data_IF_667541863029
#
_entry.id   IF_667541863029
#
_cell.length_a   1.000
_cell.length_b   1.000
_cell.length_c   1.000
_cell.angle_alpha   90.00
_cell.angle_beta   90.00
_cell.angle_gamma   90.00
#
_symmetry.space_group_name_H-M   'P 1'
#
loop_
_entity.id
_entity.type
_entity.pdbx_description
1 polymer ?
#
# COMPACT_ATOMS: atom_id res chain seq x y z
N UNK A 1 -39.86 -11.60 -50.92
CA UNK A 1 -39.13 -10.82 -49.54
C UNK A 1 -38.91 -9.62 -49.93
N UNK A 2 -39.24 -8.91 -49.99
CA UNK A 2 -38.90 -7.24 -49.60
C UNK A 2 -38.57 -6.75 -48.36
N UNK A 3 -37.23 -5.96 -48.82
CA UNK A 3 -36.39 -5.49 -47.62
C UNK A 3 -36.74 -4.03 -47.21
N UNK A 4 -37.52 -3.27 -46.32
CA UNK A 4 -37.82 -2.36 -46.24
C UNK A 4 -36.40 -1.57 -45.73
N UNK A 5 -36.07 -0.21 -46.62
CA UNK A 5 -34.73 0.06 -46.03
C UNK A 5 -35.48 1.57 -45.39
N UNK A 6 -34.82 1.85 -44.63
CA UNK A 6 -35.16 3.06 -43.39
C UNK A 6 -34.53 4.28 -43.85
N UNK A 7 -35.17 4.94 -44.12
CA UNK A 7 -34.60 6.58 -44.71
C UNK A 7 -34.59 7.53 -43.24
N UNK A 8 -33.17 7.83 -42.82
CA UNK A 8 -32.45 8.32 -41.86
C UNK A 8 -32.96 9.55 -42.44
N UNK A 9 -33.92 10.77 -41.64
CA UNK A 9 -34.23 12.10 -41.37
C UNK A 9 -33.02 12.64 -41.09
N UNK A 10 -32.72 13.67 -41.50
CA UNK A 10 -31.46 14.65 -41.89
C UNK A 10 -31.76 15.55 -40.55
N UNK A 11 -31.46 15.40 -39.41
CA UNK A 11 -31.34 16.27 -37.81
C UNK A 11 -30.79 17.84 -38.20
N UNK A 12 -32.16 18.43 -38.29
CA UNK A 12 -31.79 20.13 -38.42
C UNK A 12 -31.80 20.08 -37.11
N UNK A 13 -30.41 20.38 -36.72
CA UNK A 13 -30.01 21.12 -35.30
C UNK A 13 -30.51 22.65 -35.19
N UNK A 14 -31.52 22.64 -34.69
CA UNK A 14 -31.80 23.85 -33.62
C UNK A 14 -31.14 24.51 -32.84
N UNK A 15 -30.27 26.26 -33.68
CA UNK A 15 -29.11 26.41 -32.48
C UNK A 15 -30.07 26.91 -31.10
N UNK A 16 -29.40 25.99 -29.97
CA UNK A 16 -29.84 26.08 -28.95
C UNK A 16 -29.07 27.42 -28.39
N UNK A 17 -29.44 29.03 -28.22
CA UNK A 17 -29.27 29.76 -27.39
C UNK A 17 -28.91 29.53 -25.75
N UNK A 18 -27.72 29.25 -25.45
CA UNK A 18 -27.64 29.25 -24.07
C UNK A 18 -27.93 31.09 -23.57
N UNK A 19 -28.42 31.05 -22.38
CA UNK A 19 -28.43 32.08 -21.73
C UNK A 19 -27.25 32.61 -20.85
N UNK A 20 -26.13 33.93 -21.10
CA UNK A 20 -25.34 34.07 -20.47
C UNK A 20 -25.86 33.91 -19.10
N UNK A 21 -25.30 33.13 -17.88
CA UNK A 21 -25.66 33.11 -16.61
C UNK A 21 -25.60 34.97 -15.99
N UNK A 22 -26.39 34.76 -15.36
CA UNK A 22 -26.37 36.55 -14.69
C UNK A 22 -24.81 36.90 -13.70
N UNK A 23 -24.85 37.97 -13.43
CA UNK A 23 -23.48 38.95 -13.51
C UNK A 23 -23.32 37.84 -12.24
N UNK A 24 -24.08 38.22 -11.31
CA UNK A 24 -24.21 37.57 -9.99
C UNK A 24 -23.66 35.81 -9.83
N UNK A 25 -23.68 35.24 -10.95
CA UNK A 25 -23.38 33.39 -11.02
C UNK A 25 -22.06 33.57 -11.59
N UNK A 26 -21.69 34.41 -12.33
CA UNK A 26 -20.53 34.74 -12.86
C UNK A 26 -19.99 34.77 -11.72
N UNK A 27 -20.18 36.58 -10.66
CA UNK A 27 -18.79 36.73 -9.45
C UNK A 27 -19.17 35.45 -8.69
N UNK A 28 -20.37 34.40 -8.61
CA UNK A 28 -19.95 33.16 -7.72
C UNK A 28 -19.17 32.35 -7.82
N UNK A 29 -19.02 31.76 -9.32
CA UNK A 29 -18.09 30.94 -10.23
C UNK A 29 -16.93 31.72 -9.94
N UNK A 30 -16.79 33.02 -10.34
CA UNK A 30 -15.34 33.48 -10.09
C UNK A 30 -14.84 33.19 -8.37
N UNK A 31 -15.34 33.91 -7.99
CA UNK A 31 -15.36 33.52 -6.10
C UNK A 31 -15.02 32.12 -5.75
N UNK A 32 -15.73 31.55 -6.62
CA UNK A 32 -15.34 29.82 -6.21
C UNK A 32 -13.77 29.37 -6.54
N UNK A 33 -13.86 29.71 -7.99
CA UNK A 33 -12.52 29.59 -8.68
C UNK A 33 -11.34 29.90 -8.02
N UNK A 34 -11.34 31.57 -6.92
CA UNK A 34 -10.68 31.74 -6.46
C UNK A 34 -10.53 31.06 -5.22
N UNK A 35 -11.30 30.96 -4.41
CA UNK A 35 -10.94 29.84 -3.14
C UNK A 35 -10.48 28.63 -3.59
N UNK A 36 -10.48 28.11 -4.54
CA UNK A 36 -10.20 26.71 -5.01
C UNK A 36 -8.63 27.09 -5.24
N UNK A 37 -8.15 27.96 -6.00
CA UNK A 37 -7.00 28.45 -6.41
C UNK A 37 -5.80 28.40 -4.87
N UNK A 38 -6.89 29.38 -4.30
CA UNK A 38 -5.84 29.76 -2.51
C UNK A 38 -5.64 28.58 -1.87
N UNK A 39 -6.65 27.78 -2.11
CA UNK A 39 -6.31 26.13 -1.52
C UNK A 39 -5.23 25.50 -1.94
N UNK A 40 -5.28 25.15 -3.31
CA UNK A 40 -4.34 24.49 -4.23
C UNK A 40 -2.66 25.95 -3.97
N UNK A 41 -2.73 26.96 -3.44
CA UNK A 41 -1.65 27.79 -3.21
C UNK A 41 -0.94 27.27 -1.83
N UNK A 42 -2.09 26.41 -1.03
CA UNK A 42 -1.55 26.05 0.26
C UNK A 42 -0.91 24.62 0.26
N UNK A 43 -1.19 24.08 -0.41
CA UNK A 43 -0.78 22.56 -1.19
C UNK A 43 0.60 22.88 -2.21
N UNK A 44 0.98 23.91 -2.28
CA UNK A 44 1.75 24.02 -3.54
C UNK A 44 3.29 23.76 -2.37
N UNK A 45 3.67 22.07 -3.34
CA UNK A 45 5.06 21.95 -2.61
C UNK A 45 6.33 23.05 -2.62
N UNK A 46 6.62 23.42 -1.58
CA UNK A 46 7.89 24.43 -1.06
C UNK A 46 8.31 25.21 -2.55
N UNK A 47 8.75 26.91 -2.37
CA UNK A 47 9.55 27.78 -3.37
C UNK A 47 10.36 26.96 -4.40
N UNK A 48 10.69 27.61 -5.54
CA UNK A 48 11.51 27.28 -6.08
C UNK A 48 13.05 27.16 -5.78
N UNK A 49 13.97 26.36 -5.44
CA UNK A 49 14.91 26.72 -5.00
C UNK A 49 15.17 26.26 -3.66
N UNK A 50 13.94 26.09 -2.44
CA UNK A 50 14.21 25.07 -1.34
C UNK A 50 14.07 24.08 -1.59
N UNK A 51 14.72 23.05 -1.19
CA UNK A 51 14.82 21.58 -0.95
C UNK A 51 14.19 21.68 0.48
N UNK A 52 12.96 20.69 0.66
CA UNK A 52 12.02 20.61 1.82
C UNK A 52 12.91 19.90 2.44
N UNK A 53 12.81 19.79 4.06
CA UNK A 53 13.82 18.23 4.94
C UNK A 53 13.12 17.31 4.31
N UNK A 54 12.09 17.27 3.89
CA UNK A 54 11.07 15.62 3.84
C UNK A 54 11.83 15.57 2.12
N UNK A 55 12.35 16.50 1.42
CA UNK A 55 12.94 15.86 -0.13
C UNK A 55 14.54 15.80 0.35
N UNK A 56 14.85 16.37 1.30
CA UNK A 56 16.46 15.99 1.50
C UNK A 56 16.57 14.59 2.30
N UNK A 57 15.11 14.19 2.62
CA UNK A 57 15.47 12.88 3.65
C UNK A 57 15.60 11.87 2.29
N UNK A 58 15.45 11.53 1.11
CA UNK A 58 15.80 10.90 0.07
C UNK A 58 16.97 10.99 -0.07
N UNK A 59 17.82 11.52 -0.38
CA UNK A 59 19.24 11.78 0.24
C UNK A 59 19.82 11.62 1.07
N UNK A 60 19.65 11.25 2.51
CA UNK A 60 20.00 10.82 3.54
C UNK A 60 21.20 9.83 2.99
N UNK A 61 21.79 9.15 4.05
CA UNK A 61 22.76 7.53 3.50
C UNK A 61 21.96 7.12 4.48
N UNK A 62 22.07 5.37 4.30
CA UNK A 62 21.70 4.54 5.62
C UNK A 62 22.36 4.27 6.55
N UNK A 63 23.54 4.88 6.44
CA UNK A 63 24.50 4.70 7.13
C UNK A 63 24.32 5.60 8.55
N UNK A 64 22.95 5.84 9.10
CA UNK A 64 22.80 6.74 10.51
C UNK A 64 22.32 5.33 11.52
N UNK A 65 23.13 4.39 11.30
CA UNK A 65 23.10 3.45 12.64
C UNK A 65 24.23 3.53 13.56
N UNK A 66 24.23 4.05 14.79
CA UNK A 66 25.16 4.26 15.72
C UNK A 66 26.25 2.83 15.36
N UNK A 67 27.49 3.02 15.52
CA UNK A 67 28.61 2.08 15.50
C UNK A 67 29.05 1.47 13.96
N UNK A 68 27.69 1.86 12.92
CA UNK A 68 28.57 1.87 11.16
C UNK A 68 29.89 2.31 11.28
N UNK A 69 30.60 1.76 10.45
CA UNK A 69 32.04 2.50 9.97
C UNK A 69 31.64 2.64 8.51
N UNK A 70 31.71 4.18 8.10
CA UNK A 70 32.15 4.89 7.11
C UNK A 70 33.08 4.60 5.95
N UNK A 71 32.68 4.11 4.74
CA UNK A 71 33.77 4.60 4.14
C UNK A 71 33.54 5.82 3.26
N UNK A 72 35.12 6.63 2.91
CA UNK A 72 34.88 7.73 2.22
C UNK A 72 33.75 7.72 0.98
N UNK A 73 33.58 6.35 0.12
CA UNK A 73 32.82 6.30 -0.91
C UNK A 73 31.04 6.04 -0.74
N UNK A 74 31.10 6.40 0.56
CA UNK A 74 29.45 5.94 0.74
C UNK A 74 28.52 7.66 0.96
N UNK A 75 29.40 8.70 1.07
CA UNK A 75 28.88 9.51 1.54
C UNK A 75 28.69 10.03 -0.15
N UNK A 76 29.13 9.14 -1.18
CA UNK A 76 29.21 9.95 -2.56
C UNK A 76 27.52 10.14 -3.28
N UNK A 77 27.44 11.30 -3.88
CA UNK A 77 26.27 11.09 -4.46
C UNK A 77 25.67 9.69 -5.57
N UNK A 78 26.77 8.93 -5.88
CA UNK A 78 27.06 8.07 -6.64
C UNK A 78 26.61 6.25 -5.94
N UNK A 79 27.17 6.75 -4.38
CA UNK A 79 27.13 5.93 -3.64
C UNK A 79 24.84 5.39 -3.30
N UNK A 80 24.84 6.38 -3.54
CA UNK A 80 23.35 6.87 -3.66
C UNK A 80 22.45 5.97 -4.40
N UNK A 81 22.84 5.66 -5.67
CA UNK A 81 22.51 5.07 -6.82
C UNK A 81 21.86 3.32 -5.72
N UNK A 82 20.41 2.90 -6.17
CA UNK A 82 19.83 1.54 -5.69
C UNK A 82 20.99 0.88 -6.64
N UNK A 83 22.71 0.89 -5.81
CA UNK A 83 23.29 -0.40 -6.91
C UNK A 83 21.99 -1.81 -6.44
N UNK A 84 21.82 -2.23 -7.57
CA UNK A 84 20.36 -3.27 -7.14
C UNK A 84 20.97 -4.48 -6.15
N UNK A 85 20.61 -4.03 -5.24
CA UNK A 85 21.01 -4.19 -3.79
C UNK A 85 21.02 -6.36 -3.76
N UNK A 86 22.47 -6.29 -4.67
CA UNK A 86 22.63 -7.79 -5.28
C UNK A 86 21.88 -8.38 -4.30
N UNK A 87 20.33 -8.66 -4.80
CA UNK A 87 19.20 -9.27 -3.91
C UNK A 87 19.95 -10.23 -2.97
N UNK A 88 20.57 -9.52 -2.31
CA UNK A 88 21.03 -9.88 -1.04
C UNK A 88 20.20 -10.51 -0.05
N UNK A 89 19.90 -12.02 -0.43
CA UNK A 89 19.07 -13.13 0.67
C UNK A 89 20.68 -12.81 1.40
N UNK A 90 20.91 -12.27 2.07
CA UNK A 90 21.71 -12.73 3.49
C UNK A 90 21.10 -12.95 4.42
N UNK A 91 20.65 -14.85 4.45
CA UNK A 91 20.73 -15.05 5.63
C UNK A 91 19.23 -14.38 6.00
N UNK A 92 18.52 -15.28 4.99
CA UNK A 92 17.12 -15.27 5.29
C UNK A 92 17.26 -16.94 5.48
N UNK A 93 17.55 -16.98 7.03
CA UNK A 93 17.04 -18.25 7.91
C UNK A 93 15.58 -18.48 8.30
N UNK A 94 15.34 -19.60 8.11
CA UNK A 94 13.71 -19.65 8.24
C UNK A 94 13.22 -19.79 9.36
N UNK A 95 12.63 -18.66 9.72
CA UNK A 95 12.37 -17.73 11.34
C UNK A 95 11.84 -19.48 11.88
N UNK A 96 10.72 -19.90 11.61
CA UNK A 96 10.70 -21.46 12.41
C UNK A 96 11.92 -22.66 12.79
N UNK A 97 12.60 -22.43 12.23
CA UNK A 97 13.94 -23.09 12.75
C UNK A 97 14.81 -22.49 13.27
N UNK A 98 14.72 -20.78 13.35
CA UNK A 98 15.67 -20.13 14.00
C UNK A 98 14.99 -19.99 15.80
N UNK A 99 13.48 -20.00 16.00
CA UNK A 99 12.58 -20.17 17.06
C UNK A 99 12.88 -21.97 17.42
N UNK A 100 12.99 -23.22 16.10
CA UNK A 100 13.01 -24.21 16.83
C UNK A 100 11.36 -24.85 16.99
N UNK A 101 10.85 -23.92 16.50
CA UNK A 101 8.86 -24.06 16.12
C UNK A 101 8.39 -25.18 15.90
N UNK A 102 7.98 -26.04 15.34
CA UNK A 102 7.32 -26.55 14.70
C UNK A 102 5.77 -26.21 14.01
N UNK A 103 5.60 -25.35 12.71
CA UNK A 103 4.62 -25.16 12.17
C UNK A 103 3.63 -26.08 12.02
N UNK A 104 3.44 -26.79 12.50
CA UNK A 104 2.10 -27.93 11.73
C UNK A 104 1.77 -28.14 13.28
N UNK A 105 2.42 -27.31 14.98
CA UNK A 105 1.65 -27.72 15.48
C UNK A 105 0.59 -26.16 16.13
N UNK A 106 1.32 -25.34 15.44
CA UNK A 106 0.62 -24.00 16.14
C UNK A 106 -0.60 -23.64 15.51
N UNK A 107 -1.44 -24.55 14.91
CA UNK A 107 -2.46 -24.58 13.96
C UNK A 107 -3.59 -24.01 14.98
N UNK A 108 -3.56 -23.83 16.37
CA UNK A 108 -4.21 -23.04 17.51
C UNK A 108 -4.03 -21.22 16.92
N UNK A 109 -2.86 -21.09 16.42
CA UNK A 109 -2.61 -19.68 17.19
C UNK A 109 -2.83 -18.85 16.06
N UNK A 110 -4.38 -18.40 15.52
CA UNK A 110 -4.42 -17.14 14.54
C UNK A 110 -3.78 -16.45 14.34
N UNK A 111 -2.82 -15.61 14.94
CA UNK A 111 -2.55 -14.35 14.83
C UNK A 111 -0.89 -14.92 14.04
N UNK A 112 -0.41 -15.65 14.23
CA UNK A 112 0.79 -16.69 13.75
C UNK A 112 0.29 -16.91 12.22
N UNK A 113 -0.98 -17.53 12.03
CA UNK A 113 -0.81 -18.17 10.54
C UNK A 113 -1.47 -17.27 9.56
N UNK A 114 -2.21 -16.39 10.39
CA UNK A 114 -2.31 -14.73 9.44
C UNK A 114 -1.42 -13.97 8.77
N UNK A 115 -0.15 -14.30 9.42
CA UNK A 115 0.69 -13.49 9.00
C UNK A 115 1.63 -14.14 7.81
N UNK A 116 1.31 -15.40 7.51
CA UNK A 116 1.44 -16.20 6.31
C UNK A 116 -0.02 -16.19 5.02
N UNK A 117 -0.86 -16.10 5.60
CA UNK A 117 -1.82 -15.30 4.57
C UNK A 117 -1.90 -13.74 3.93
N UNK A 118 -2.20 -14.08 2.66
CA UNK A 118 -2.59 -13.09 2.20
C UNK A 118 -4.41 -12.43 2.52
N UNK A 119 -4.42 -11.21 1.93
CA UNK A 119 -5.48 -10.36 2.43
C UNK A 119 -6.74 -10.72 2.15
N UNK A 120 -6.71 -11.76 1.18
CA UNK A 120 -7.97 -12.70 0.42
C UNK A 120 -7.88 -14.03 1.26
N UNK A 121 -6.61 -14.21 2.00
CA UNK A 121 -6.87 -15.20 2.57
C UNK A 121 -6.24 -16.29 1.31
N UNK A 122 -5.65 -16.01 0.91
CA UNK A 122 -4.68 -17.31 0.11
C UNK A 122 -3.42 -17.75 0.85
N UNK A 123 -3.35 -18.78 1.02
CA UNK A 123 -1.34 -19.12 1.46
C UNK A 123 -0.47 -18.67 0.54
N UNK A 124 0.67 -17.74 1.16
CA UNK A 124 1.57 -17.02 0.37
C UNK A 124 2.34 -18.08 -0.15
N UNK A 125 3.49 -17.72 -1.50
CA UNK A 125 4.00 -18.85 -1.83
C UNK A 125 5.43 -18.76 -0.68
N UNK A 126 6.26 -19.53 -0.85
CA UNK A 126 7.50 -19.83 -0.21
C UNK A 126 8.04 -18.51 -0.70
N UNK A 127 9.13 -18.27 -1.71
CA UNK A 127 9.58 -16.94 -2.40
C UNK A 127 9.08 -15.61 -1.53
N UNK A 128 7.30 -15.30 -0.73
CA UNK A 128 6.89 -14.41 -0.04
C UNK A 128 7.40 -14.66 0.99
N UNK A 129 7.61 -15.87 1.59
CA UNK A 129 7.26 -16.63 3.06
C UNK A 129 8.84 -16.30 3.55
N UNK A 130 10.05 -16.65 2.71
CA UNK A 130 11.27 -17.28 2.71
C UNK A 130 11.68 -18.57 3.93
N UNK A 131 10.46 -19.06 4.02
CA UNK A 131 10.75 -20.35 4.49
C UNK A 131 11.45 -21.60 3.53
N UNK A 132 11.87 -22.50 4.83
CA UNK A 132 12.35 -23.98 4.51
C UNK A 132 11.35 -24.85 4.19
N UNK A 133 11.30 -25.37 2.80
CA UNK A 133 10.90 -26.14 2.02
C UNK A 133 9.47 -27.29 2.45
N UNK A 134 10.14 -27.66 3.78
CA UNK A 134 10.01 -28.53 4.77
C UNK A 134 9.23 -27.66 5.77
N UNK A 135 8.99 -26.74 6.14
CA UNK A 135 8.11 -25.77 7.02
C UNK A 135 7.11 -25.32 6.27
N UNK A 136 7.30 -24.70 5.07
CA UNK A 136 6.33 -24.73 4.01
C UNK A 136 5.24 -24.99 4.03
N UNK A 137 5.48 -26.91 3.80
CA UNK A 137 4.74 -27.48 4.08
C UNK A 137 4.22 -27.94 5.05
N UNK A 138 4.71 -27.65 6.00
CA UNK A 138 4.02 -27.92 7.29
C UNK A 138 3.10 -26.76 7.86
N UNK A 139 3.50 -25.43 7.61
CA UNK A 139 2.74 -24.08 7.60
C UNK A 139 1.55 -24.55 6.88
N UNK A 140 1.41 -24.86 5.62
CA UNK A 140 0.32 -25.01 4.68
C UNK A 140 -0.46 -26.39 5.49
N UNK A 141 -0.23 -27.28 6.10
CA UNK A 141 -1.00 -28.43 6.49
C UNK A 141 -1.88 -27.84 8.08
N UNK A 142 -1.14 -26.79 8.40
CA UNK A 142 -1.71 -26.06 9.63
C UNK A 142 -2.31 -24.70 9.27
N UNK A 143 -2.62 -24.72 8.51
CA UNK A 143 -3.39 -23.43 8.16
C UNK A 143 -5.03 -24.25 7.49
N UNK A 144 -4.15 -25.09 6.74
CA UNK A 144 -5.78 -26.47 6.38
C UNK A 144 -6.58 -26.53 7.62
N UNK A 145 -5.64 -27.18 8.62
CA UNK A 145 -6.48 -27.73 9.79
C UNK A 145 -6.84 -26.47 10.74
N UNK A 146 -6.50 -25.42 10.62
CA UNK A 146 -7.23 -24.34 11.60
C UNK A 146 -8.28 -23.81 10.62
N UNK A 147 -8.50 -23.98 9.37
CA UNK A 147 -9.87 -23.44 9.12
C UNK A 147 -10.74 -24.97 8.59
N UNK A 148 -10.25 -25.63 8.63
CA UNK A 148 -11.53 -26.92 9.12
C UNK A 148 -11.84 -27.34 10.51
N UNK A 149 -11.38 -26.21 11.42
CA UNK A 149 -11.63 -25.87 12.86
C UNK A 149 -12.61 -24.74 12.96
N UNK A 150 -12.76 -24.41 11.81
CA UNK A 150 -13.34 -22.53 11.73
C UNK A 150 -12.44 -21.79 12.57
N UNK A 151 -10.87 -21.80 12.91
CA UNK A 151 -10.00 -20.73 13.29
C UNK A 151 -10.20 -19.28 13.14
N UNK A 152 -9.72 -20.08 11.58
CA UNK A 152 -9.11 -18.98 10.16
C UNK A 152 -9.93 -19.10 9.35
N UNK A 153 -10.44 -17.82 9.17
CA UNK A 153 -11.44 -17.75 7.65
C UNK A 153 -10.26 -18.27 6.44
N UNK A 154 -11.33 -18.24 5.52
CA UNK A 154 -11.07 -19.21 4.16
C UNK A 154 -10.71 -18.02 2.98
N UNK A 155 -11.92 -17.44 2.90
CA UNK A 155 -12.05 -16.06 1.79
C UNK A 155 -11.24 -14.53 2.39
N UNK A 156 -10.86 -14.30 3.58
CA UNK A 156 -10.42 -13.10 3.76
C UNK A 156 -9.44 -13.59 5.14
N UNK A 157 -8.85 -12.17 5.82
CA UNK A 157 -7.44 -12.74 6.74
C UNK A 157 -8.81 -12.46 8.04
N UNK A 158 -8.00 -13.07 8.86
CA UNK A 158 -8.41 -12.66 10.16
C UNK A 158 -9.08 -11.02 10.60
N UNK A 159 -10.13 -10.61 11.23
CA UNK A 159 -10.28 -9.79 11.11
C UNK A 159 -9.70 -9.13 12.27
N UNK A 160 -9.28 -9.49 13.61
CA UNK A 160 -8.65 -8.89 14.53
C UNK A 160 -7.13 -8.72 14.11
N UNK A 161 -6.63 -9.52 12.85
CA UNK A 161 -5.19 -9.21 12.52
C UNK A 161 -5.29 -7.89 11.24
N UNK A 162 -5.80 -8.36 10.98
CA UNK A 162 -6.15 -7.04 9.85
C UNK A 162 -6.57 -5.12 10.83
N UNK A 163 -7.46 -5.13 11.54
CA UNK A 163 -7.73 -4.26 12.70
C UNK A 163 -6.06 -3.93 13.25
N UNK A 164 -5.61 -4.55 13.77
CA UNK A 164 -4.56 -4.21 14.48
C UNK A 164 -3.12 -4.11 13.28
N UNK A 165 -3.05 -4.37 12.40
CA UNK A 165 -2.12 -4.12 11.34
C UNK A 165 -2.25 -3.06 11.21
N UNK A 166 -3.69 -1.77 10.86
CA UNK A 166 -3.32 -0.76 10.81
C UNK A 166 -3.46 0.29 11.75
N UNK A 167 -3.72 -0.02 13.18
CA UNK A 167 -3.33 0.46 13.97
C UNK A 167 -1.93 0.65 14.44
N UNK A 168 -0.94 -0.07 13.63
CA UNK A 168 0.28 0.00 13.62
C UNK A 168 0.50 0.89 12.63
N UNK A 169 0.32 1.03 11.69
CA UNK A 169 0.79 2.11 10.80
C UNK A 169 0.26 3.36 10.74
N UNK A 170 -1.13 3.84 11.72
CA UNK A 170 -1.58 5.07 11.67
C UNK A 170 -1.16 5.03 13.58
N UNK A 171 -0.31 6.27 14.01
CA UNK A 171 0.30 6.39 15.53
C UNK A 171 -1.21 7.07 16.04
N UNK A 172 -1.51 7.85 15.28
CA UNK A 172 -2.76 8.75 16.00
C UNK A 172 -3.99 7.65 16.37
N UNK A 173 -4.18 6.26 16.03
CA UNK A 173 -5.35 5.51 16.84
C UNK A 173 -4.95 4.91 17.87
N UNK A 174 -4.27 4.66 18.43
CA UNK A 174 -3.29 4.55 19.26
C UNK A 174 -3.94 4.75 20.95
N UNK A 175 -4.35 5.79 20.56
CA UNK A 175 -5.49 6.42 21.77
C UNK A 175 -6.77 5.99 22.37
N UNK A 176 -7.46 4.92 21.76
CA UNK A 176 -8.44 4.50 21.57
C UNK A 176 -9.22 3.96 22.43
N UNK A 177 -8.23 2.99 22.31
CA UNK A 177 -8.33 1.62 23.19
C UNK A 177 -7.69 1.36 24.62
N UNK A 178 -7.57 2.02 24.94
CA UNK A 178 -7.23 2.29 26.84
C UNK A 178 -8.19 2.89 27.21
N UNK A 179 -9.64 2.36 27.61
CA UNK A 179 -10.39 3.04 28.53
C UNK A 179 -11.12 1.90 29.22
#
# INVERSE_FOLDING_TARGET
MTRLFTTSAPFRAKKLTIPKPSDEAYSALNAEFKSITSQQKQQRPHPRGEIANEDLKRYETTLNTRGMIYSPADLSFEAKRPLQQKNRQSQITDKFEEYSVNPMDEYKSFNLLSQFTTELGRIRTREQTGLSTKNQRRLGKAIRRARALSILPTAARHPEYSANGERRNNPSMNYIARG
#
